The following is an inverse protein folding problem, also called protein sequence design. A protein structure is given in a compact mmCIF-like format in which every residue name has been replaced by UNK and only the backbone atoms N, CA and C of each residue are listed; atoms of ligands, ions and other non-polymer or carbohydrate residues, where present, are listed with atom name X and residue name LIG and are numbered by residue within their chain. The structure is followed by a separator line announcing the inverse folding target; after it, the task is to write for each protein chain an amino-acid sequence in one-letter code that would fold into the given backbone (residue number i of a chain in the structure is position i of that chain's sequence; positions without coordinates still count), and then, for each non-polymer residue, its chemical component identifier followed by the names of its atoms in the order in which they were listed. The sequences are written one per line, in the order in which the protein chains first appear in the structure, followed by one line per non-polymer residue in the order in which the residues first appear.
data_IF_081668330315
#
_entry.id   IF_081668330315
#
_cell.length_a   1.000
_cell.length_b   1.000
_cell.length_c   1.000
_cell.angle_alpha   90.00
_cell.angle_beta   90.00
_cell.angle_gamma   90.00
#
_symmetry.space_group_name_H-M   'P 1'
#
loop_
_entity.id
_entity.type
_entity.pdbx_description
1 polymer ?
#
# COMPACT_ATOMS: atom_id res chain seq x y z
N UNK A 1 -15.70 -6.86 20.47
CA UNK A 1 -16.92 -7.06 20.08
C UNK A 1 -17.00 -7.59 18.32
N UNK A 2 -16.92 -8.58 18.11
CA UNK A 2 -16.83 -9.15 16.21
C UNK A 2 -18.71 -8.65 16.02
N UNK A 3 -18.78 -7.84 15.16
CA UNK A 3 -20.15 -7.55 14.19
C UNK A 3 -19.97 -7.78 12.60
N UNK A 4 -21.05 -7.85 11.73
CA UNK A 4 -21.55 -8.01 10.85
C UNK A 4 -22.22 -7.04 10.35
N UNK A 5 -21.12 -6.50 8.98
CA UNK A 5 -22.04 -5.31 8.46
C UNK A 5 -20.99 -5.53 6.64
N UNK A 6 -22.19 -5.04 5.46
CA UNK A 6 -21.66 -5.09 4.14
C UNK A 6 -21.00 -3.68 3.92
N UNK A 7 -20.26 -2.47 4.35
CA UNK A 7 -20.20 -1.09 4.38
C UNK A 7 -18.36 -1.46 3.93
N UNK A 8 -17.98 -2.06 4.36
CA UNK A 8 -16.35 -2.64 4.14
C UNK A 8 -16.11 -2.87 2.47
N UNK A 9 -17.34 -3.65 2.45
CA UNK A 9 -17.23 -4.38 0.63
C UNK A 9 -17.89 -3.31 0.03
N UNK A 10 -18.64 -2.09 0.25
CA UNK A 10 -19.63 -1.37 -0.40
C UNK A 10 -18.26 -0.28 -0.62
N UNK A 11 -17.42 -0.26 0.55
CA UNK A 11 -16.48 1.19 0.49
C UNK A 11 -15.52 0.62 -1.37
N UNK A 12 -15.38 -0.62 -1.15
CA UNK A 12 -14.18 -1.18 -2.21
C UNK A 12 -14.82 -1.43 -3.23
N UNK A 13 -16.05 -1.59 -3.58
CA UNK A 13 -16.84 -1.87 -4.20
C UNK A 13 -17.08 -0.59 -5.42
N UNK A 14 -17.32 0.38 -4.42
CA UNK A 14 -17.81 1.94 -5.03
C UNK A 14 -16.79 2.64 -5.94
N UNK A 15 -15.06 2.35 -5.08
CA UNK A 15 -13.99 2.77 -5.56
C UNK A 15 -13.57 2.19 -6.91
N UNK A 16 -14.14 0.70 -6.91
CA UNK A 16 -13.96 -0.08 -8.29
C UNK A 16 -14.79 0.82 -9.69
N UNK A 17 -16.20 0.45 -8.79
CA UNK A 17 -17.11 0.87 -10.00
C UNK A 17 -16.93 2.46 -10.45
N UNK A 18 -16.52 3.22 -9.70
CA UNK A 18 -15.98 4.29 -10.35
C UNK A 18 -14.76 4.22 -10.91
N UNK A 19 -13.58 3.53 -10.71
CA UNK A 19 -12.81 3.29 -11.63
C UNK A 19 -13.55 2.85 -13.09
N UNK A 20 -14.31 2.17 -13.21
CA UNK A 20 -14.24 0.98 -14.26
C UNK A 20 -15.66 1.73 -15.50
N UNK A 21 -16.14 3.04 -14.52
CA UNK A 21 -17.39 3.96 -15.22
C UNK A 21 -16.35 5.03 -15.94
N UNK A 22 -14.80 5.29 -15.38
CA UNK A 22 -13.96 6.44 -16.59
C UNK A 22 -13.86 6.04 -17.56
N UNK A 23 -14.04 4.66 -17.72
CA UNK A 23 -13.99 4.18 -19.49
C UNK A 23 -14.89 4.66 -20.87
N UNK A 24 -16.24 4.50 -20.00
CA UNK A 24 -17.25 5.09 -20.57
C UNK A 24 -18.08 6.57 -20.52
N UNK A 25 -17.61 7.44 -19.62
CA UNK A 25 -17.60 8.75 -19.07
C UNK A 25 -16.92 9.72 -20.10
N UNK A 26 -17.49 10.78 -20.26
CA UNK A 26 -16.91 11.67 -21.29
C UNK A 26 -15.45 12.32 -20.42
N UNK A 27 -14.77 12.74 -21.27
CA UNK A 27 -13.98 13.62 -20.37
C UNK A 27 -13.97 14.52 -19.37
N UNK A 28 -14.49 15.80 -19.86
CA UNK A 28 -14.93 16.95 -19.11
C UNK A 28 -15.34 16.31 -17.79
N UNK A 29 -16.50 15.44 -17.56
CA UNK A 29 -16.97 14.37 -16.53
C UNK A 29 -16.25 13.88 -15.98
N UNK A 30 -15.28 13.07 -16.14
CA UNK A 30 -14.57 12.25 -15.46
C UNK A 30 -13.75 12.65 -13.86
N UNK A 31 -13.23 13.98 -14.33
CA UNK A 31 -13.05 14.72 -12.98
C UNK A 31 -14.21 14.40 -11.62
N UNK A 32 -15.42 14.86 -11.85
CA UNK A 32 -16.52 15.06 -10.94
C UNK A 32 -16.55 14.06 -10.55
N UNK A 33 -16.65 12.51 -11.72
CA UNK A 33 -17.14 11.25 -10.70
C UNK A 33 -15.81 10.42 -10.31
N UNK A 34 -14.54 10.91 -10.57
CA UNK A 34 -13.11 10.92 -9.10
C UNK A 34 -13.66 11.37 -8.15
N UNK A 35 -13.99 12.63 -8.64
CA UNK A 35 -14.06 13.51 -6.91
C UNK A 35 -15.00 13.27 -6.44
N UNK A 36 -16.24 13.02 -7.06
CA UNK A 36 -17.73 12.58 -5.96
C UNK A 36 -17.15 10.78 -5.39
N UNK A 37 -16.79 10.55 -6.12
CA UNK A 37 -16.41 8.94 -5.62
C UNK A 37 -15.59 8.94 -4.44
N UNK A 38 -14.28 9.58 -4.88
CA UNK A 38 -13.46 9.88 -3.59
C UNK A 38 -14.49 10.48 -2.10
N UNK A 39 -14.92 11.59 -2.29
CA UNK A 39 -15.84 12.36 -0.98
C UNK A 39 -17.03 10.92 -0.52
N UNK A 40 -17.78 10.03 -1.36
CA UNK A 40 -18.52 9.80 -1.09
C UNK A 40 -17.83 8.54 -0.23
N UNK A 41 -16.51 7.95 -0.35
CA UNK A 41 -16.42 6.52 0.29
C UNK A 41 -15.21 7.28 1.04
N UNK A 42 -14.79 8.33 0.84
CA UNK A 42 -14.46 9.09 2.55
C UNK A 42 -15.63 8.90 3.99
N UNK A 43 -16.53 9.46 3.45
CA UNK A 43 -17.43 9.61 4.10
C UNK A 43 -18.03 8.18 4.83
N UNK A 44 -18.02 7.06 3.86
CA UNK A 44 -18.63 5.51 4.54
C UNK A 44 -17.42 5.56 5.07
N UNK A 45 -16.19 5.44 4.55
CA UNK A 45 -15.26 5.16 5.68
C UNK A 45 -14.86 6.20 7.25
N UNK A 46 -15.25 7.16 7.00
CA UNK A 46 -15.58 7.70 8.30
C UNK A 46 -16.78 7.32 9.28
N UNK A 47 -17.76 7.00 8.60
CA UNK A 47 -19.13 6.20 9.20
C UNK A 47 -19.03 5.26 9.78
N UNK A 48 -17.29 4.03 9.87
CA UNK A 48 -17.23 3.39 10.09
C UNK A 48 -16.40 3.86 11.75
N UNK A 49 -15.61 4.26 11.75
CA UNK A 49 -14.32 5.18 13.05
C UNK A 49 -15.08 5.03 14.02
N UNK A 50 -16.08 5.56 14.46
CA UNK A 50 -16.70 5.79 15.73
C UNK A 50 -17.11 4.03 16.35
N UNK A 51 -17.32 3.37 15.17
CA UNK A 51 -17.27 1.86 16.01
C UNK A 51 -16.43 1.05 16.17
N UNK A 52 -15.09 1.45 15.43
CA UNK A 52 -13.71 1.10 15.75
C UNK A 52 -12.86 1.74 16.63
N UNK A 53 -13.56 2.75 17.08
CA UNK A 53 -13.02 3.40 18.01
C UNK A 53 -13.46 2.56 20.09
N UNK A 54 -14.84 2.20 19.72
CA UNK A 54 -15.55 1.33 20.63
C UNK A 54 -14.74 0.04 20.68
N UNK A 55 -13.53 -0.16 20.25
CA UNK A 55 -13.13 -1.26 19.82
C UNK A 55 -13.68 -2.99 19.47
N UNK A 56 -15.08 -2.23 18.45
CA UNK A 56 -15.55 -2.75 17.52
C UNK A 56 -14.70 -3.54 16.57
N UNK A 57 -15.16 -5.08 15.85
CA UNK A 57 -13.91 -5.62 14.81
C UNK A 57 -15.34 -5.78 14.05
N UNK A 58 -15.29 -4.98 12.49
CA UNK A 58 -16.80 -5.45 11.49
C UNK A 58 -15.74 -6.29 10.55
N UNK A 59 -16.70 -7.50 10.33
CA UNK A 59 -16.24 -8.43 9.32
C UNK A 59 -17.34 -8.44 8.44
N UNK A 60 -17.46 -8.79 7.02
CA UNK A 60 -17.80 -9.47 5.77
C UNK A 60 -17.38 -10.64 4.74
N UNK A 61 -18.09 -11.76 5.41
CA UNK A 61 -17.97 -12.51 4.75
C UNK A 61 -18.60 -12.81 3.36
N UNK A 62 -17.96 -12.89 1.77
CA UNK A 62 -19.00 -12.78 1.03
C UNK A 62 -19.48 -14.32 0.87
N UNK A 63 -20.57 -14.19 0.71
CA UNK A 63 -21.38 -15.26 0.50
C UNK A 63 -20.95 -16.61 -0.25
N UNK A 64 -21.41 -18.11 0.25
CA UNK A 64 -20.58 -19.08 0.05
C UNK A 64 -21.44 -19.58 -1.34
N UNK A 65 -22.17 -19.03 -2.26
CA UNK A 65 -22.81 -19.30 -3.19
C UNK A 65 -21.31 -18.44 -4.89
N UNK A 66 -20.13 -17.65 -4.24
CA UNK A 66 -19.48 -17.08 -5.09
C UNK A 66 -18.23 -17.51 -4.48
N UNK A 67 -17.89 -18.67 -3.46
CA UNK A 67 -16.53 -18.87 -3.46
C UNK A 67 -15.90 -19.99 -4.30
N UNK A 68 -14.77 -19.68 -4.44
CA UNK A 68 -13.49 -20.09 -5.89
C UNK A 68 -13.38 -21.52 -4.99
N UNK A 69 -13.74 -21.82 -3.47
CA UNK A 69 -13.42 -22.92 -2.74
C UNK A 69 -13.80 -22.90 -1.60
N UNK A 70 -14.57 -24.02 -1.05
CA UNK A 70 -14.65 -23.80 0.63
C UNK A 70 -13.58 -23.19 1.92
N UNK A 71 -12.18 -23.05 1.14
CA UNK A 71 -10.97 -22.61 1.81
C UNK A 71 -10.40 -21.22 1.72
N UNK A 72 -11.09 -21.38 0.73
CA UNK A 72 -10.46 -19.31 0.21
C UNK A 72 -12.05 -18.53 -0.15
N UNK A 73 -11.96 -17.77 0.90
CA UNK A 73 -13.07 -16.65 1.07
C UNK A 73 -12.23 -15.63 1.16
N UNK A 74 -12.95 -14.36 0.19
CA UNK A 74 -13.14 -12.87 0.29
C UNK A 74 -13.87 -12.73 1.95
N UNK A 75 -12.59 -12.39 2.69
CA UNK A 75 -13.52 -11.98 4.18
C UNK A 75 -12.77 -10.70 3.70
N UNK A 76 -13.81 -9.31 4.66
CA UNK A 76 -13.08 -8.67 4.72
C UNK A 76 -13.45 -7.75 6.19
N UNK A 77 -12.00 -7.10 6.93
CA UNK A 77 -12.36 -6.97 8.38
C UNK A 77 -11.46 -5.31 8.84
N UNK A 78 -12.61 -5.11 9.13
CA UNK A 78 -12.28 -3.67 9.53
C UNK A 78 -11.80 -3.63 11.25
N UNK A 79 -10.43 -3.88 11.32
CA UNK A 79 -10.11 -3.35 12.24
C UNK A 79 -8.81 -2.41 12.80
N UNK A 80 -8.39 -1.84 13.42
CA UNK A 80 -7.85 -0.26 14.16
C UNK A 80 -7.00 -0.24 13.24
N UNK A 81 -5.95 -1.05 12.43
CA UNK A 81 -4.93 -0.92 11.43
C UNK A 81 -5.79 -1.01 10.09
N UNK A 82 -6.78 -1.69 9.90
CA UNK A 82 -7.27 -1.60 8.84
C UNK A 82 -8.15 -0.30 8.39
N UNK A 83 -8.97 0.11 9.33
CA UNK A 83 -9.85 1.56 9.32
C UNK A 83 -8.79 2.67 9.51
N UNK A 84 -7.57 2.58 9.99
CA UNK A 84 -6.67 3.38 9.85
C UNK A 84 -5.78 3.93 8.41
N UNK A 85 -5.38 2.50 7.66
CA UNK A 85 -4.64 2.86 6.37
C UNK A 85 -6.14 2.82 5.11
N UNK A 86 -7.54 2.75 5.47
CA UNK A 86 -8.49 3.44 4.72
C UNK A 86 -8.71 4.84 4.78
N UNK A 87 -9.26 5.29 5.97
CA UNK A 87 -9.24 6.55 6.22
C UNK A 87 -7.91 7.04 5.64
N UNK A 88 -6.44 6.75 5.69
CA UNK A 88 -5.48 8.09 4.85
C UNK A 88 -5.50 7.75 3.12
N UNK A 89 -5.87 6.69 2.88
CA UNK A 89 -5.80 6.37 1.52
C UNK A 89 -7.17 6.92 0.73
N UNK A 90 -8.51 7.04 1.35
CA UNK A 90 -9.50 8.14 1.47
C UNK A 90 -9.33 9.31 1.40
N UNK A 91 -8.19 9.94 2.25
CA UNK A 91 -8.63 11.36 2.49
C UNK A 91 -7.79 12.01 1.26
N UNK A 92 -6.61 10.70 1.22
CA UNK A 92 -5.29 11.13 0.37
C UNK A 92 -6.05 11.25 -1.19
N UNK A 93 -6.49 10.40 -1.62
CA UNK A 93 -7.57 10.34 -2.71
C UNK A 93 -8.13 11.73 -3.17
N UNK A 94 -8.69 12.29 -2.42
CA UNK A 94 -9.72 13.19 -2.79
C UNK A 94 -8.54 14.27 -2.86
N UNK A 95 -7.65 14.56 -2.20
CA UNK A 95 -6.13 15.56 -2.06
C UNK A 95 -5.85 15.14 -3.72
N UNK A 96 -5.14 14.04 -3.36
CA UNK A 96 -4.49 13.57 -4.92
C UNK A 96 -5.34 13.62 -6.24
N UNK A 97 -6.63 13.64 -6.19
CA UNK A 97 -7.75 14.25 -7.17
C UNK A 97 -7.53 15.20 -7.55
N UNK A 98 -7.61 16.05 -6.92
CA UNK A 98 -7.95 17.63 -6.51
C UNK A 98 -6.27 18.46 -7.43
N UNK A 99 -5.39 17.74 -6.62
CA UNK A 99 -4.10 18.45 -7.61
C UNK A 99 -3.79 17.69 -9.12
N UNK A 100 -4.20 16.08 -9.02
CA UNK A 100 -4.24 15.86 -10.40
C UNK A 100 -5.39 16.79 -11.84
N UNK A 101 -6.26 17.37 -11.21
CA UNK A 101 -7.06 18.29 -12.13
C UNK A 101 -6.21 19.01 -12.55
N UNK A 102 -5.46 20.04 -11.79
CA UNK A 102 -4.97 21.42 -11.99
C UNK A 102 -4.18 20.42 -12.84
N UNK A 103 -3.39 19.65 -12.32
CA UNK A 103 -1.64 19.26 -13.09
C UNK A 103 -2.38 18.84 -14.63
N UNK A 104 -3.07 18.10 -14.96
CA UNK A 104 -3.41 17.65 -16.11
C UNK A 104 -3.66 18.93 -17.00
N UNK A 105 -4.21 19.66 -16.83
CA UNK A 105 -5.09 20.94 -17.20
C UNK A 105 -3.50 22.21 -17.68
N UNK A 106 -2.76 22.82 -16.72
CA UNK A 106 -1.60 22.64 -17.09
C UNK A 106 -0.51 22.68 -18.05
N UNK A 107 -0.46 21.19 -17.16
CA UNK A 107 0.21 20.45 -18.24
C UNK A 107 0.22 19.47 -19.64
N UNK A 108 -1.33 19.81 -20.03
CA UNK A 108 -1.73 19.30 -21.05
C UNK A 108 -1.62 18.14 -21.60
N UNK A 109 -1.66 17.22 -20.21
CA UNK A 109 -1.67 15.65 -20.19
C UNK A 109 -2.61 15.05 -21.43
N UNK A 110 -1.80 14.25 -22.04
CA UNK A 110 -2.92 12.81 -22.71
C UNK A 110 -3.34 12.13 -22.27
N UNK A 111 -4.42 11.17 -22.83
CA UNK A 111 -4.56 9.94 -22.40
C UNK A 111 -5.18 9.87 -20.82
N UNK A 112 -5.71 10.73 -20.74
CA UNK A 112 -5.77 11.80 -19.20
C UNK A 112 -6.90 10.21 -18.16
N UNK A 113 -8.04 9.55 -19.66
CA UNK A 113 -8.98 8.73 -19.35
C UNK A 113 -8.13 6.93 -18.35
N UNK A 114 -7.04 6.82 -19.60
CA UNK A 114 -6.15 6.04 -18.37
C UNK A 114 -5.25 5.92 -17.34
N UNK A 115 -5.05 7.31 -16.80
CA UNK A 115 -4.82 7.62 -16.09
C UNK A 115 -5.17 7.85 -14.93
N UNK A 116 -6.63 8.41 -14.94
CA UNK A 116 -7.75 8.25 -13.95
C UNK A 116 -8.07 7.05 -13.87
N UNK A 117 -8.28 5.88 -14.55
CA UNK A 117 -8.23 4.47 -14.49
C UNK A 117 -7.51 3.98 -13.49
N UNK A 118 -6.11 3.91 -13.84
CA UNK A 118 -5.23 3.27 -13.40
C UNK A 118 -5.09 3.80 -11.67
N UNK A 119 -5.26 5.40 -12.21
CA UNK A 119 -5.07 6.00 -10.39
C UNK A 119 -6.52 5.37 -9.40
N UNK A 120 -7.68 5.50 -9.78
CA UNK A 120 -8.78 5.56 -8.95
C UNK A 120 -8.24 3.49 -8.78
N UNK A 121 -7.91 2.74 -10.00
CA UNK A 121 -7.87 1.45 -9.80
C UNK A 121 -6.89 0.89 -8.49
N UNK A 122 -6.15 1.85 -8.74
CA UNK A 122 -4.70 1.25 -7.36
C UNK A 122 -5.28 2.12 -5.86
N UNK A 123 -6.19 2.88 -6.07
CA UNK A 123 -7.04 3.62 -4.48
C UNK A 123 -7.70 2.47 -4.06
N UNK A 124 -8.79 2.21 -4.89
CA UNK A 124 -9.60 1.33 -4.86
C UNK A 124 -9.08 -0.24 -3.95
N UNK A 125 -7.87 -0.89 -4.89
CA UNK A 125 -6.96 -1.79 -4.17
C UNK A 125 -6.52 -1.51 -3.00
N UNK A 126 -5.74 -0.09 -2.57
CA UNK A 126 -5.41 0.18 -1.19
C UNK A 126 -6.63 0.07 -0.31
N UNK A 127 -7.53 0.38 -0.62
CA UNK A 127 -8.67 0.46 0.67
C UNK A 127 -9.24 -1.19 0.66
N UNK A 128 -9.26 -1.70 -0.44
CA UNK A 128 -9.25 -3.07 0.01
C UNK A 128 -7.99 -4.14 0.75
N UNK A 129 -6.86 -3.54 0.91
CA UNK A 129 -5.37 -4.23 1.11
C UNK A 129 -6.33 -3.73 2.88
N UNK A 130 -6.47 -2.49 2.84
CA UNK A 130 -6.81 -2.16 4.40
C UNK A 130 -7.63 -3.29 5.23
N UNK A 131 -8.50 -3.18 4.31
CA UNK A 131 -9.77 -3.84 4.89
C UNK A 131 -10.33 -5.67 4.42
N UNK A 132 -8.50 -6.34 3.99
CA UNK A 132 -8.78 -7.66 4.23
C UNK A 132 -8.77 -8.45 5.53
N UNK A 133 -9.41 -8.94 5.46
CA UNK A 133 -9.62 -9.99 7.00
C UNK A 133 -8.20 -11.23 6.89
N UNK A 134 -8.32 -11.72 5.56
CA UNK A 134 -7.00 -12.84 5.34
C UNK A 134 -6.47 -12.77 4.51
N UNK A 135 -4.69 -13.51 4.31
CA UNK A 135 -3.96 -13.11 3.39
C UNK A 135 -4.31 -13.56 1.93
N UNK A 136 -5.05 -14.51 1.45
CA UNK A 136 -5.81 -14.27 0.50
C UNK A 136 -6.36 -12.94 -0.10
N UNK A 137 -7.32 -12.41 0.54
CA UNK A 137 -7.95 -11.24 -0.22
C UNK A 137 -7.03 -10.31 -0.46
N UNK A 138 -6.19 -10.36 0.89
CA UNK A 138 -4.77 -9.00 1.02
C UNK A 138 -4.23 -9.46 -0.16
N UNK A 139 -3.59 -11.02 -0.76
CA UNK A 139 -3.38 -11.19 -2.21
C UNK A 139 -3.91 -10.66 -3.22
N UNK A 140 -4.77 -11.02 -3.35
CA UNK A 140 -5.58 -10.33 -4.30
C UNK A 140 -5.78 -8.88 -4.83
N UNK A 141 -5.78 -8.04 -3.68
CA UNK A 141 -5.80 -6.45 -3.83
C UNK A 141 -4.24 -6.10 -3.87
N UNK A 142 -3.23 -6.77 -3.29
CA UNK A 142 -1.80 -6.70 -3.42
C UNK A 142 -1.18 -6.89 -5.31
N UNK A 143 -2.20 -7.74 -5.91
CA UNK A 143 -1.58 -7.46 -7.24
C UNK A 143 -2.89 -7.08 -8.28
N UNK A 144 -3.70 -6.71 -7.72
CA UNK A 144 -4.38 -5.40 -8.62
C UNK A 144 -3.86 -4.44 -8.23
N UNK A 145 -3.07 -3.83 -7.33
CA UNK A 145 -2.38 -2.94 -7.01
C UNK A 145 -1.29 -2.74 -7.68
N UNK A 146 -0.60 -3.68 -7.96
CA UNK A 146 0.75 -3.94 -8.86
C UNK A 146 0.22 -3.96 -10.20
N UNK A 147 -0.78 -4.28 -10.83
CA UNK A 147 -1.05 -4.11 -12.28
C UNK A 147 -1.41 -2.83 -12.41
N UNK A 148 -2.25 -1.73 -11.40
CA UNK A 148 -2.79 -0.79 -11.60
C UNK A 148 -2.17 0.35 -11.35
N UNK A 149 -0.81 -0.05 -10.75
CA UNK A 149 0.00 1.44 -11.07
C UNK A 149 0.83 1.06 -12.11
N UNK A 150 1.27 -0.05 -12.97
CA UNK A 150 2.40 -0.42 -14.32
C UNK A 150 1.59 0.94 -15.08
N UNK A 151 1.14 1.34 -15.69
CA UNK A 151 0.00 2.07 -16.53
C UNK A 151 0.11 3.82 -16.34
N UNK A 152 0.57 3.74 -15.02
CA UNK A 152 0.88 5.27 -14.40
C UNK A 152 2.52 5.31 -14.55
N UNK A 153 3.25 4.76 -14.70
CA UNK A 153 4.46 4.71 -14.29
C UNK A 153 4.96 4.92 -16.32
N UNK A 154 4.32 4.10 -16.73
CA UNK A 154 4.29 4.13 -18.36
C UNK A 154 3.65 5.05 -19.08
N UNK A 155 3.29 5.91 -18.44
CA UNK A 155 2.27 7.17 -18.98
C UNK A 155 2.49 7.77 -20.59
N UNK A 156 4.19 8.47 -20.21
CA UNK A 156 4.66 9.28 -20.77
C UNK A 156 4.87 8.18 -22.39
N UNK A 157 4.99 6.91 -22.11
CA UNK A 157 5.70 6.17 -23.38
C UNK A 157 6.75 6.28 -24.07
N UNK A 158 7.33 6.66 -23.12
CA UNK A 158 9.30 6.94 -23.46
C UNK A 158 9.84 5.57 -23.52
N UNK A 159 10.98 5.34 -24.19
CA UNK A 159 11.84 3.87 -24.06
C UNK A 159 12.21 3.88 -22.32
N UNK A 160 12.58 4.77 -21.86
CA UNK A 160 12.77 5.08 -20.08
C UNK A 160 11.59 4.80 -19.57
N UNK A 161 10.58 5.68 -19.43
CA UNK A 161 9.09 4.91 -18.92
C UNK A 161 8.79 3.49 -19.08
N UNK A 162 8.63 2.75 -20.40
CA UNK A 162 8.83 1.63 -20.64
C UNK A 162 9.61 0.80 -19.93
N UNK A 163 10.88 0.81 -20.08
CA UNK A 163 12.39 0.37 -19.11
C UNK A 163 11.54 0.77 -17.61
N UNK A 164 11.61 1.72 -16.77
CA UNK A 164 10.92 1.66 -15.41
C UNK A 164 10.04 0.91 -14.82
N UNK A 165 8.76 0.85 -16.14
CA UNK A 165 7.72 0.42 -15.92
C UNK A 165 7.79 -1.54 -16.06
N UNK A 166 8.73 -2.34 -17.00
CA UNK A 166 9.04 -3.09 -16.92
C UNK A 166 9.89 -3.61 -15.45
N UNK A 167 10.48 -2.45 -15.24
CA UNK A 167 11.35 -2.80 -14.30
C UNK A 167 10.71 -3.16 -13.03
N UNK A 168 9.54 -2.46 -12.76
CA UNK A 168 8.63 -2.00 -11.15
C UNK A 168 7.63 -3.73 -11.56
N UNK A 169 7.24 -3.66 -12.86
CA UNK A 169 6.44 -5.36 -12.81
C UNK A 169 7.03 -6.23 -12.18
N UNK A 170 9.00 -6.69 -12.90
CA UNK A 170 9.28 -7.44 -12.37
C UNK A 170 9.45 -7.53 -10.82
N UNK A 171 10.08 -6.69 -10.08
CA UNK A 171 9.82 -6.45 -8.93
C UNK A 171 8.64 -6.74 -7.96
N UNK A 172 7.82 -6.40 -8.36
CA UNK A 172 6.26 -6.30 -8.19
C UNK A 172 5.85 -7.71 -8.24
N UNK A 173 5.65 -8.51 -9.29
CA UNK A 173 5.50 -9.99 -9.34
C UNK A 173 6.36 -10.75 -8.51
N UNK A 174 7.77 -10.46 -8.79
CA UNK A 174 8.64 -11.62 -7.99
C UNK A 174 8.25 -11.38 -6.35
N UNK A 175 7.79 -10.29 -5.43
CA UNK A 175 6.98 -9.98 -4.03
C UNK A 175 5.90 -10.72 -4.46
N UNK A 176 4.99 -10.75 -5.29
CA UNK A 176 3.82 -11.30 -5.50
C UNK A 176 3.89 -12.74 -5.18
N UNK A 177 4.50 -13.13 -5.89
CA UNK A 177 4.64 -14.75 -6.20
C UNK A 177 5.04 -15.17 -4.77
N UNK A 178 6.02 -14.48 -4.03
CA UNK A 178 7.07 -14.95 -2.92
C UNK A 178 5.77 -14.95 -1.56
N UNK A 179 4.89 -13.93 -1.94
CA UNK A 179 3.74 -13.93 -0.67
C UNK A 179 2.76 -14.78 -0.82
N UNK A 180 2.41 -15.49 -2.34
CA UNK A 180 1.96 -16.57 -2.56
C UNK A 180 2.05 -17.62 -2.09
N UNK A 181 3.43 -17.74 -2.26
CA UNK A 181 4.01 -19.38 -1.90
C UNK A 181 3.94 -19.54 -0.18
N UNK A 182 4.40 -18.11 -0.18
CA UNK A 182 4.41 -17.75 1.63
C UNK A 182 3.14 -18.35 2.11
N UNK A 183 2.15 -17.72 1.65
CA UNK A 183 0.57 -17.60 1.98
C UNK A 183 0.03 -19.43 1.95
N UNK A 184 0.42 -20.20 1.20
CA UNK A 184 0.04 -21.22 0.74
C UNK A 184 1.08 -22.82 1.78
N UNK A 185 2.14 -21.84 1.95
CA UNK A 185 2.94 -22.51 3.38
C UNK A 185 2.29 -22.22 4.38
N UNK A 186 1.67 -21.01 4.82
CA UNK A 186 1.21 -20.40 6.28
C UNK A 186 -0.51 -20.94 6.24
N UNK A 187 -1.20 -21.75 5.25
CA UNK A 187 -2.31 -22.36 5.32
C UNK A 187 -1.95 -23.96 5.60
N UNK A 188 -1.20 -24.14 4.85
CA UNK A 188 -0.33 -25.75 5.10
C UNK A 188 -0.30 -26.11 6.56
N UNK A 189 0.12 -24.92 7.14
CA UNK A 189 0.70 -24.58 9.02
C UNK A 189 -0.30 -25.04 9.76
N UNK A 190 -1.13 -24.16 9.29
CA UNK A 190 -1.96 -22.87 10.36
C UNK A 190 -3.50 -23.70 10.25
N UNK A 191 -3.73 -24.27 8.85
CA UNK A 191 -5.41 -24.71 8.46
C UNK A 191 -6.18 -23.33 7.91
N UNK A 192 -5.56 -22.04 8.17
CA UNK A 192 -6.62 -20.85 7.75
C UNK A 192 -5.19 -19.94 7.39
N UNK A 193 -5.82 -18.84 6.79
CA UNK A 193 -5.46 -17.25 6.26
C UNK A 193 -5.54 -16.30 7.02
N UNK A 194 -7.17 -16.02 7.70
CA UNK A 194 -7.93 -15.17 8.17
C UNK A 194 -6.40 -14.56 9.53
N UNK A 195 -6.58 -13.33 9.57
CA UNK A 195 -5.80 -12.13 10.48
C UNK A 195 -6.60 -12.58 12.54
N UNK A 196 -5.67 -13.04 13.22
CA UNK A 196 -5.90 -13.35 14.42
C UNK A 196 -5.15 -12.38 15.08
N UNK A 197 -5.31 -11.35 16.34
CA UNK A 197 -4.76 -10.87 17.46
C UNK A 197 -3.71 -11.30 17.92
N UNK A 198 -3.53 -12.70 18.06
CA UNK A 198 -2.82 -13.37 19.30
C UNK A 198 -1.47 -14.23 17.72
N UNK A 199 -1.99 -13.67 16.69
CA UNK A 199 -1.02 -15.19 15.95
C UNK A 199 -1.78 -16.13 15.44
N UNK A 200 -1.79 -17.13 14.01
CA UNK A 200 -2.13 -18.02 13.49
C UNK A 200 -0.61 -19.08 13.34
N UNK A 201 0.48 -19.21 13.88
CA UNK A 201 1.62 -19.66 13.72
C UNK A 201 2.18 -20.50 15.10
N UNK A 202 1.66 -19.92 15.83
CA UNK A 202 2.29 -20.76 17.34
C UNK A 202 2.10 -22.19 17.64
N UNK A 203 3.35 -22.68 17.38
CA UNK A 203 3.18 -24.54 17.16
C UNK A 203 2.88 -24.92 16.42
N UNK A 204 2.84 -24.69 15.21
CA UNK A 204 2.62 -24.94 14.05
C UNK A 204 3.27 -24.95 13.11
N UNK A 205 4.62 -25.14 13.79
CA UNK A 205 5.68 -25.86 12.80
C UNK A 205 7.10 -25.91 13.97
N UNK A 206 8.34 -26.33 13.19
CA UNK A 206 9.66 -26.14 14.30
C UNK A 206 10.27 -24.48 13.69
N UNK A 207 10.93 -24.08 14.62
CA UNK A 207 10.78 -22.78 15.13
C UNK A 207 12.39 -22.53 13.47
N UNK A 208 12.92 -23.31 12.59
CA UNK A 208 13.52 -22.65 11.74
C UNK A 208 12.59 -22.99 10.49
N UNK A 209 11.56 -23.37 10.44
CA UNK A 209 10.23 -23.76 9.73
C UNK A 209 9.95 -21.94 9.74
N UNK A 210 9.02 -21.27 10.72
CA UNK A 210 8.95 -20.41 10.86
C UNK A 210 9.83 -19.10 10.51
N UNK A 211 11.31 -19.17 11.07
CA UNK A 211 12.02 -18.22 10.83
C UNK A 211 12.00 -17.99 8.73
N UNK A 212 12.22 -19.13 8.22
CA UNK A 212 12.61 -19.20 6.80
C UNK A 212 11.18 -18.88 6.39
N UNK A 213 9.84 -18.97 6.56
CA UNK A 213 8.32 -18.72 6.71
C UNK A 213 8.38 -17.15 6.80
N UNK A 214 8.67 -16.73 7.74
CA UNK A 214 9.22 -14.49 7.87
C UNK A 214 9.79 -14.28 7.08
N UNK A 215 11.05 -14.84 7.12
CA UNK A 215 12.08 -13.80 5.94
C UNK A 215 11.69 -14.15 4.37
N UNK A 216 10.83 -15.57 3.75
CA UNK A 216 9.57 -15.55 2.90
C UNK A 216 8.90 -14.18 2.28
N UNK A 217 8.60 -13.71 3.55
CA UNK A 217 7.40 -12.89 3.54
C UNK A 217 7.91 -11.85 3.89
N UNK A 218 9.36 -11.92 4.29
CA UNK A 218 10.02 -10.24 4.66
C UNK A 218 10.50 -10.02 3.13
N UNK A 219 10.76 -10.92 1.98
CA UNK A 219 11.41 -10.85 0.81
C UNK A 219 10.43 -10.15 0.14
N UNK A 220 8.65 -10.64 0.60
CA UNK A 220 7.76 -10.23 -0.31
C UNK A 220 7.53 -8.68 0.05
N UNK A 221 7.14 -8.92 0.80
CA UNK A 221 6.10 -7.83 1.35
C UNK A 221 7.26 -6.08 1.51
N UNK A 222 9.11 -6.66 1.50
CA UNK A 222 10.01 -5.83 1.27
C UNK A 222 10.30 -5.36 0.34
N UNK A 223 10.05 -5.74 -1.04
CA UNK A 223 9.58 -5.25 -2.35
C UNK A 223 8.81 -3.74 -1.92
N UNK A 224 7.41 -4.16 -2.12
CA UNK A 224 6.97 -2.73 -1.84
C UNK A 224 7.50 -1.76 -0.59
N UNK A 225 7.84 -2.60 0.49
CA UNK A 225 8.10 -1.28 1.54
C UNK A 225 9.42 -1.02 0.89
N UNK A 226 9.93 -1.23 0.05
CA UNK A 226 11.42 -1.06 -0.66
C UNK A 226 12.48 -1.16 0.49
N UNK A 227 12.67 -1.96 1.81
CA UNK A 227 13.46 -2.43 2.18
C UNK A 227 14.69 -2.68 1.44
N UNK A 228 15.95 -2.52 1.80
CA UNK A 228 17.11 -2.54 1.18
C UNK A 228 17.64 -4.28 1.56
N UNK A 229 18.33 -4.62 0.12
CA UNK A 229 18.19 -4.51 -0.90
C UNK A 229 16.65 -3.98 -2.31
N UNK A 230 16.02 -4.67 -1.65
CA UNK A 230 14.63 -4.47 -2.50
C UNK A 230 14.56 -3.06 -3.27
N UNK A 231 14.49 -2.27 -2.93
CA UNK A 231 14.34 -0.85 -3.41
C UNK A 231 14.73 -0.35 -4.85
N UNK A 232 15.30 -1.20 -5.36
CA UNK A 232 15.45 -0.97 -6.59
C UNK A 232 14.89 -0.44 -8.05
N UNK A 233 13.61 -0.87 -7.87
CA UNK A 233 12.32 -0.33 -8.34
C UNK A 233 11.78 1.27 -8.22
N UNK A 234 12.00 2.01 -7.18
CA UNK A 234 11.05 2.76 -6.62
C UNK A 234 11.74 4.28 -7.00
N UNK A 235 13.31 4.24 -6.72
CA UNK A 235 13.39 4.92 -7.90
C UNK A 235 13.33 5.54 -9.54
N UNK A 236 13.35 4.27 -9.91
CA UNK A 236 13.47 4.53 -10.91
C UNK A 236 11.47 4.85 -11.75
N UNK A 237 10.78 4.98 -10.97
CA UNK A 237 9.25 5.14 -11.00
C UNK A 237 9.52 6.68 -10.83
N UNK A 238 10.24 7.51 -10.62
CA UNK A 238 10.22 8.93 -10.64
C UNK A 238 10.08 9.79 -12.11
N UNK A 239 10.59 8.49 -13.19
CA UNK A 239 10.14 8.78 -14.48
C UNK A 239 8.14 9.28 -14.51
N UNK A 240 7.48 8.77 -14.05
CA UNK A 240 5.95 8.85 -13.80
C UNK A 240 5.55 9.87 -13.68
N UNK A 241 4.28 10.26 -14.12
CA UNK A 241 3.98 11.50 -13.72
C UNK A 241 3.64 12.09 -12.14
N UNK A 242 3.96 13.28 -11.52
CA UNK A 242 3.58 13.70 -10.49
C UNK A 242 2.90 12.86 -9.52
N UNK A 243 1.24 13.12 -9.82
CA UNK A 243 0.43 12.81 -9.30
C UNK A 243 0.34 11.06 -9.10
N UNK A 244 1.45 10.53 -9.90
CA UNK A 244 1.41 8.94 -9.90
C UNK A 244 2.56 8.88 -8.78
N UNK A 245 3.73 9.65 -8.76
CA UNK A 245 4.16 9.50 -7.24
C UNK A 245 3.90 9.78 -6.05
N UNK A 246 2.72 10.77 -6.03
CA UNK A 246 1.96 11.14 -4.88
C UNK A 246 1.00 10.07 -4.24
N UNK A 247 0.63 9.51 -5.46
CA UNK A 247 -0.12 8.11 -5.14
C UNK A 247 1.01 6.62 -4.25
N UNK A 248 2.11 6.77 -5.06
CA UNK A 248 2.93 5.49 -4.76
C UNK A 248 3.29 6.08 -3.16
N UNK A 249 3.47 7.19 -2.57
CA UNK A 249 3.99 7.89 -1.54
C UNK A 249 3.06 7.46 -0.26
N UNK A 250 1.56 7.79 -0.92
CA UNK A 250 0.59 7.27 -0.09
C UNK A 250 0.00 5.60 -0.02
N UNK A 251 0.19 4.75 -0.55
CA UNK A 251 -0.44 3.49 -0.98
C UNK A 251 0.28 2.64 -0.38
N UNK A 252 0.83 2.77 0.88
CA UNK A 252 2.00 2.53 1.70
C UNK A 252 1.90 0.89 1.65
N UNK A 253 0.87 -0.37 0.96
CA UNK A 253 0.83 -1.31 1.37
C UNK A 253 2.17 -2.44 1.65
N UNK A 254 3.41 -2.36 1.41
CA UNK A 254 4.04 -3.17 1.85
C UNK A 254 4.68 -3.09 3.68
N UNK A 255 4.60 -2.17 3.69
CA UNK A 255 4.24 -2.03 5.42
C UNK A 255 3.28 -1.93 6.39
N UNK A 256 2.34 -2.24 5.50
CA UNK A 256 0.66 -2.69 5.81
C UNK A 256 0.85 -4.22 6.18
N UNK A 257 1.26 -4.60 4.97
CA UNK A 257 1.62 -5.80 4.79
C UNK A 257 2.94 -7.15 6.11
N UNK A 258 4.14 -5.68 6.14
CA UNK A 258 4.88 -6.56 7.38
C UNK A 258 3.87 -5.90 8.85
N UNK A 259 3.36 -5.56 8.63
CA UNK A 259 2.45 -4.98 10.14
C UNK A 259 1.48 -6.18 10.33
N UNK A 260 0.97 -6.83 9.24
CA UNK A 260 -0.34 -7.13 9.18
C UNK A 260 0.43 -8.82 9.53
N UNK A 261 1.89 -8.87 8.96
CA UNK A 261 2.67 -9.87 9.49
C UNK A 261 3.46 -10.45 10.92
N UNK A 262 3.85 -9.27 11.15
CA UNK A 262 4.25 -9.25 12.91
C UNK A 262 2.65 -9.37 13.58
N UNK A 263 2.25 -8.59 13.68
CA UNK A 263 1.34 -8.65 14.76
C UNK A 263 -0.59 -9.45 13.92
N UNK A 264 -0.47 -10.36 13.13
CA UNK A 264 -1.74 -11.11 12.97
C UNK A 264 -1.48 -12.57 12.45
N UNK A 265 -0.06 -12.56 11.76
CA UNK A 265 0.29 -14.12 11.25
C UNK A 265 0.98 -14.55 12.43
N UNK A 266 2.31 -14.30 12.20
CA UNK A 266 3.39 -14.73 14.05
C UNK A 266 2.11 -14.30 15.19
N UNK A 267 2.05 -12.86 15.37
CA UNK A 267 1.60 -12.28 16.66
C UNK A 267 3.09 -11.85 17.47
N UNK A 268 2.93 -11.19 18.46
CA UNK A 268 4.02 -10.35 19.22
C UNK A 268 4.86 -11.27 20.00
N UNK A 269 4.03 -12.78 20.44
CA UNK A 269 5.03 -13.48 21.42
C UNK A 269 5.79 -14.23 20.47
N UNK A 270 5.39 -14.84 19.30
CA UNK A 270 6.04 -15.78 18.55
C UNK A 270 7.19 -14.86 17.93
N UNK A 271 6.77 -13.43 17.36
CA UNK A 271 7.64 -12.84 17.38
C UNK A 271 9.43 -12.64 18.06
N UNK A 272 8.87 -12.26 19.67
CA UNK A 272 10.00 -12.56 20.52
C UNK A 272 10.59 -13.97 21.27
N UNK A 273 9.85 -14.85 21.01
CA UNK A 273 10.37 -16.12 21.06
C UNK A 273 11.29 -16.75 19.79
N UNK A 274 10.92 -16.55 18.31
CA UNK A 274 11.88 -16.67 17.42
C UNK A 274 12.83 -16.00 17.60
N UNK A 275 13.14 -14.68 18.26
CA UNK A 275 13.92 -13.72 17.60
C UNK A 275 13.66 -12.76 16.41
N UNK A 276 12.77 -12.97 15.88
CA UNK A 276 12.32 -12.04 14.73
C UNK A 276 12.33 -10.71 14.72
N UNK A 277 12.48 -10.18 15.38
CA UNK A 277 12.35 -8.59 16.20
C UNK A 277 13.38 -8.10 15.53
N UNK A 278 14.55 -8.85 16.04
CA UNK A 278 15.97 -7.86 16.13
C UNK A 278 16.59 -8.16 14.66
N UNK A 279 16.49 -9.06 13.74
CA UNK A 279 16.63 -9.23 12.32
C UNK A 279 15.78 -7.97 11.63
N UNK A 280 14.36 -7.87 11.89
CA UNK A 280 13.93 -7.01 11.22
C UNK A 280 14.03 -5.28 11.83
N UNK A 281 14.45 -5.22 12.80
CA UNK A 281 15.30 -3.88 13.68
C UNK A 281 16.23 -3.50 12.40
N UNK A 282 17.23 -4.46 12.51
CA UNK A 282 18.26 -4.56 11.89
C UNK A 282 18.45 -3.87 10.16
N UNK A 283 17.45 -5.11 9.42
CA UNK A 283 17.24 -4.15 8.15
C UNK A 283 16.92 -2.87 7.39
N UNK A 284 15.80 -2.49 8.84
CA UNK A 284 15.06 -0.87 8.45
C UNK A 284 15.96 -0.30 9.13
N UNK A 285 16.93 -0.39 10.38
CA UNK A 285 17.82 0.69 10.75
C UNK A 285 19.16 0.78 9.48
N UNK A 286 19.59 -0.33 8.83
CA UNK A 286 20.17 -0.46 7.62
C UNK A 286 19.90 0.62 6.58
N UNK A 287 18.05 0.24 6.17
CA UNK A 287 17.68 0.94 5.01
C UNK A 287 17.43 2.29 5.10
N UNK A 288 17.38 2.78 6.64
CA UNK A 288 17.23 4.13 6.99
C UNK A 288 18.49 5.14 6.67
N UNK A 289 19.14 4.44 7.21
CA UNK A 289 20.79 5.33 6.94
C UNK A 289 21.21 5.27 5.65
N UNK A 290 21.16 4.06 4.83
CA UNK A 290 21.87 4.06 3.26
C UNK A 290 20.61 4.92 2.58
N UNK A 291 19.58 4.92 2.90
CA UNK A 291 18.68 5.11 2.00
C UNK A 291 18.52 6.93 2.14
N UNK A 292 18.79 7.45 3.51
CA UNK A 292 19.54 8.69 4.03
C UNK A 292 20.40 9.14 3.84
N UNK A 293 21.71 8.67 2.78
CA UNK A 293 22.61 9.29 2.53
C UNK A 293 22.32 8.88 1.22
N UNK A 294 21.86 8.10 0.31
CA UNK A 294 21.58 8.65 -1.27
C UNK A 294 20.93 9.32 -1.11
N UNK A 295 19.75 9.96 -0.42
CA UNK A 295 18.73 11.35 -0.87
C UNK A 295 19.82 12.39 -0.72
N UNK A 296 21.08 12.65 0.23
CA UNK A 296 21.28 13.34 0.68
C UNK A 296 21.93 13.95 -0.94
N UNK A 297 22.55 12.75 -1.23
CA UNK A 297 23.49 12.74 -2.83
C UNK A 297 22.30 12.60 -3.79
N UNK A 298 21.28 12.73 -4.44
CA UNK A 298 20.85 13.01 -5.24
C UNK A 298 20.25 14.71 -5.63
N UNK A 299 20.92 15.14 -6.90
CA UNK A 299 20.32 16.89 -7.24
C UNK A 299 19.11 16.79 -7.68
N UNK A 300 18.71 15.63 -8.37
CA UNK A 300 17.23 15.87 -8.73
C UNK A 300 16.11 15.45 -7.68
N UNK A 301 15.67 16.28 -7.59
CA UNK A 301 14.32 16.34 -6.89
C UNK A 301 13.52 15.17 -6.64
N UNK A 302 12.89 14.75 -7.90
CA UNK A 302 11.87 13.43 -7.43
C UNK A 302 12.91 12.21 -7.16
N UNK A 303 13.80 12.20 -7.44
CA UNK A 303 14.88 11.19 -6.86
C UNK A 303 15.55 11.39 -5.67
N UNK A 304 15.29 12.29 -5.03
CA UNK A 304 15.65 12.97 -3.58
C UNK A 304 14.70 12.57 -3.05
N UNK A 305 13.04 12.97 -3.41
CA UNK A 305 12.16 12.04 -1.91
C UNK A 305 11.63 11.25 -2.66
N UNK A 306 12.28 10.07 -3.43
CA UNK A 306 12.03 8.93 -3.65
C UNK A 306 13.14 7.80 -2.53
N UNK A 307 14.32 8.56 -2.21
CA UNK A 307 15.24 7.91 -1.73
C UNK A 307 14.51 7.99 -0.03
N UNK A 308 14.37 9.52 0.17
CA UNK A 308 13.60 10.05 1.15
C UNK A 308 12.17 9.04 1.67
N UNK A 309 11.51 8.34 0.50
CA UNK A 309 10.65 7.54 0.63
C UNK A 309 11.08 6.43 1.44
N UNK A 310 12.03 5.88 0.72
CA UNK A 310 12.70 4.63 1.53
C UNK A 310 13.14 4.75 2.39
N UNK A 311 13.71 5.49 3.29
CA UNK A 311 13.94 5.87 4.48
C UNK A 311 12.70 6.03 5.11
N UNK A 312 11.66 6.82 4.89
CA UNK A 312 11.02 6.88 6.09
C UNK A 312 10.32 5.92 5.81
N UNK A 313 9.20 5.15 5.11
CA UNK A 313 8.87 3.45 5.27
C UNK A 313 9.46 2.25 6.18
N UNK A 314 10.79 2.69 6.16
CA UNK A 314 11.70 1.90 7.19
C UNK A 314 12.04 2.44 8.49
N UNK A 315 11.52 3.62 8.82
CA UNK A 315 11.22 4.48 10.55
C UNK A 315 10.03 3.25 10.42
N UNK A 316 9.39 3.54 9.50
CA UNK A 316 7.84 2.50 10.14
C UNK A 316 7.89 1.27 10.42
N UNK A 317 8.64 1.03 9.88
CA UNK A 317 9.06 -1.02 9.78
C UNK A 317 9.63 -1.09 10.98
N UNK A 318 10.77 -0.34 11.24
CA UNK A 318 11.70 -0.03 12.43
C UNK A 318 10.58 0.17 13.66
N UNK A 319 9.67 0.83 14.05
CA UNK A 319 8.53 0.58 14.85
C UNK A 319 7.91 -0.20 15.06
N UNK A 320 7.44 -1.28 14.23
CA UNK A 320 6.54 -2.50 14.25
C UNK A 320 7.46 -3.49 14.60
N UNK A 321 8.94 -3.13 14.31
CA UNK A 321 9.79 -4.09 14.58
C UNK A 321 10.24 -4.10 16.28
N UNK A 322 9.99 -3.07 16.64
CA UNK A 322 9.84 -2.83 18.24
C UNK A 322 9.18 -3.56 19.08
N UNK A 323 8.19 -4.13 18.87
CA UNK A 323 6.96 -4.72 19.39
C UNK A 323 6.92 -4.57 20.58
N UNK A 324 6.52 -3.03 20.72
CA UNK A 324 6.04 -1.99 22.10
C UNK A 324 4.47 -1.54 21.48
N UNK A 325 3.78 -1.07 22.56
CA UNK A 325 3.05 -0.26 21.97
C UNK A 325 3.26 0.98 21.20
N UNK A 326 4.36 2.23 22.49
CA UNK A 326 4.61 2.72 21.71
C UNK A 326 5.22 2.95 20.28
N UNK A 327 6.46 1.50 20.13
CA UNK A 327 6.89 1.27 18.61
C UNK A 327 5.73 0.87 17.60
N UNK A 328 4.55 0.79 17.67
CA UNK A 328 3.60 0.23 17.01
C UNK A 328 2.87 1.56 16.89
N UNK A 329 2.47 2.61 17.87
CA UNK A 329 1.64 3.72 17.68
C UNK A 329 2.75 4.64 16.77
N UNK A 330 3.62 4.58 17.20
CA UNK A 330 5.32 5.31 16.36
C UNK A 330 5.02 5.23 15.40
N UNK A 331 5.08 4.00 14.79
CA UNK A 331 5.38 3.13 13.41
C UNK A 331 4.14 3.90 12.66
N UNK A 332 2.65 3.73 13.27
CA UNK A 332 1.34 3.99 12.66
C UNK A 332 1.21 5.50 12.67
N UNK A 333 1.53 6.49 13.27
CA UNK A 333 1.13 7.53 13.32
C UNK A 333 2.53 8.21 11.93
N UNK A 334 3.61 7.98 11.56
CA UNK A 334 4.96 8.09 11.00
C UNK A 334 4.24 7.92 9.79
N UNK A 335 3.42 6.79 9.56
CA UNK A 335 2.55 6.43 8.23
C UNK A 335 1.94 7.59 7.99
N UNK A 336 0.56 8.40 9.02
CA UNK A 336 0.49 9.14 8.32
C UNK A 336 0.85 10.77 8.23
N UNK A 337 1.64 11.03 8.72
CA UNK A 337 3.35 12.25 8.54
C UNK A 337 3.76 11.97 7.64
N UNK A 338 4.23 10.57 7.02
CA UNK A 338 5.03 10.53 5.66
C UNK A 338 3.77 11.08 4.22
N UNK A 339 2.68 10.23 4.51
CA UNK A 339 1.63 10.49 3.15
C UNK A 339 1.33 12.04 3.56
N UNK A 340 1.05 12.89 4.10
CA UNK A 340 0.90 14.04 4.34
C UNK A 340 1.84 14.66 3.99
N UNK A 341 3.16 14.69 4.70
CA UNK A 341 4.25 15.30 4.32
C UNK A 341 5.25 14.95 2.78
N UNK A 342 4.97 13.84 2.31
CA UNK A 342 5.18 13.82 0.45
C UNK A 342 4.11 13.88 -0.16
N UNK A 343 3.40 13.68 0.37
CA UNK A 343 2.34 14.28 -0.90
C UNK A 343 2.65 15.65 -0.99
N UNK A 344 2.78 17.11 -0.37
CA UNK A 344 2.72 17.80 0.20
C UNK A 344 4.27 18.33 -0.48
N UNK A 345 5.72 17.52 -0.64
CA UNK A 345 6.98 17.56 -1.36
C UNK A 345 6.82 17.51 -2.62
N UNK A 346 5.62 16.51 -3.13
CA UNK A 346 5.54 16.42 -4.55
C UNK A 346 4.64 16.81 -5.41
N UNK A 347 3.66 17.13 -4.66
CA UNK A 347 2.83 18.42 -5.05
C UNK A 347 3.74 19.92 -5.31
N UNK A 348 4.29 19.99 -4.55
CA UNK A 348 5.53 21.71 -4.52
C UNK A 348 6.70 20.88 -5.81
N UNK A 349 7.13 20.13 -5.69
CA UNK A 349 8.12 19.44 -6.72
C UNK A 349 7.28 19.61 -7.99
N UNK A 350 6.14 18.96 -8.31
CA UNK A 350 5.32 19.32 -9.48
C UNK A 350 5.25 20.81 -10.08
N UNK A 351 4.53 21.48 -9.33
CA UNK A 351 4.49 22.88 -9.24
C UNK A 351 5.68 23.47 -9.80
N UNK A 352 6.56 23.27 -9.37
CA UNK A 352 8.11 23.90 -9.46
C UNK A 352 9.00 23.48 -11.09
N UNK A 353 8.60 21.91 -11.14
CA UNK A 353 8.82 21.94 -12.60
C UNK A 353 7.66 22.23 -13.42
N UNK A 354 6.48 22.33 -13.45
CA UNK A 354 5.54 22.98 -14.16
C UNK A 354 5.33 24.41 -15.03
N UNK A 355 6.50 25.23 -13.52
CA UNK A 355 6.47 26.36 -13.77
C UNK A 355 7.97 27.20 -14.67
N UNK A 356 8.88 26.30 -14.14
CA UNK A 356 10.16 26.42 -14.65
C UNK A 356 11.31 25.51 -15.56
N UNK A 357 10.38 24.48 -15.44
CA UNK A 357 11.28 23.43 -16.44
C UNK A 357 12.46 22.68 -15.95
N UNK A 358 12.54 22.61 -14.28
CA UNK A 358 14.04 22.20 -13.68
C UNK A 358 13.14 20.91 -12.93
N UNK A 359 14.34 19.72 -13.09
CA UNK A 359 14.33 19.20 -12.50
C UNK A 359 15.60 18.90 -11.44
N UNK A 360 16.41 19.70 -11.46
CA UNK A 360 17.41 19.53 -10.52
C UNK A 360 17.69 21.18 -9.74
N UNK A 361 18.32 20.49 -8.70
CA UNK A 361 18.22 21.61 -7.53
C UNK A 361 19.82 22.30 -8.20
N UNK A 362 20.93 21.91 -8.92
CA UNK A 362 21.53 22.90 -9.09
C UNK A 362 20.54 23.68 -10.43
#
# INVERSE_FOLDING_TARGET
MISSSIRPLLSVLIAFLAAFSILFVKEKQRKYLVLSASIFDSIIVISLLPRILRGEIIEYTVPATLKLSPTLTLLFRVDPLGEFFALLSTVMWVLITLYTIGFMQESRMRNQGRFFFALTMAIAAGIGLGYSGNLFTFFIFYEILAISIYPLIIHDETDEAMRAGRKYLLYSLFGGVVILGSSVMTYLLAGTLSFSNNGILQGTASPAMLQILFFSFILGFGVKSAIMPLHGWLPETMIAPIPANALLATVEVGVLGIARLVYNIYGVSLMRELNLWLPLAYLAAITIIIASIYAMRQDNLKLRLAYSTISQLSYVVLGIALLTPSGAIGGLIHIAHQAVMKNTLFFAAGAIMLRTGKRNIS
#
